data_IF_658295198140
#
_entry.id   IF_658295198140
#
_cell.length_a   1.000
_cell.length_b   1.000
_cell.length_c   1.000
_cell.angle_alpha   90.00
_cell.angle_beta   90.00
_cell.angle_gamma   90.00
#
_symmetry.space_group_name_H-M   'P 1'
#
loop_
_entity.id
_entity.type
_entity.pdbx_description
1 polymer ?
#
# COMPACT_ATOMS: atom_id res chain seq x y z
N UNK A 1 -20.99 -33.12 19.98
CA UNK A 1 -19.49 -33.51 19.18
C UNK A 1 -19.70 -32.01 18.62
N UNK A 2 -18.78 -30.87 18.53
CA UNK A 2 -19.23 -29.91 17.95
C UNK A 2 -18.08 -29.90 16.76
N UNK A 3 -18.43 -29.79 15.35
CA UNK A 3 -17.70 -29.59 14.26
C UNK A 3 -17.28 -28.17 13.68
N UNK A 4 -16.14 -28.44 14.87
CA UNK A 4 -15.21 -27.16 14.87
C UNK A 4 -15.38 -26.44 13.51
N UNK A 5 -16.01 -25.51 12.69
CA UNK A 5 -16.17 -25.35 10.89
C UNK A 5 -14.08 -24.86 10.37
N UNK A 6 -13.82 -25.37 9.96
CA UNK A 6 -12.33 -25.15 8.73
C UNK A 6 -12.61 -23.77 9.28
N UNK A 7 -11.78 -22.84 9.53
CA UNK A 7 -11.60 -21.60 8.62
C UNK A 7 -11.71 -21.67 7.47
N UNK A 8 -12.20 -20.81 6.68
CA UNK A 8 -12.22 -20.93 5.03
C UNK A 8 -10.74 -20.24 4.36
N UNK A 9 -10.91 -21.02 3.51
CA UNK A 9 -9.57 -20.86 2.58
C UNK A 9 -9.32 -19.85 2.10
N UNK A 10 -8.08 -19.36 2.02
CA UNK A 10 -8.03 -18.04 1.46
C UNK A 10 -7.82 -18.02 -0.11
N UNK A 11 -8.26 -17.27 -0.57
CA UNK A 11 -8.41 -17.37 -2.39
C UNK A 11 -7.21 -16.93 -2.32
N UNK A 12 -6.83 -17.22 -3.84
CA UNK A 12 -5.50 -16.97 -4.60
C UNK A 12 -5.09 -15.32 -4.60
N UNK A 13 -6.50 -14.68 -4.73
CA UNK A 13 -6.49 -12.92 -4.90
C UNK A 13 -5.83 -12.68 -2.99
N UNK A 14 -6.47 -13.35 -2.39
CA UNK A 14 -5.75 -12.91 -0.44
C UNK A 14 -4.28 -12.93 -0.75
N UNK A 15 -3.67 -14.35 -1.26
CA UNK A 15 -2.81 -14.49 -1.22
C UNK A 15 -1.53 -13.59 -2.26
N UNK A 16 -2.29 -13.29 -3.23
CA UNK A 16 -1.36 -12.31 -3.94
C UNK A 16 -1.36 -10.78 -3.28
N UNK A 17 -2.38 -10.47 -2.32
CA UNK A 17 -2.84 -8.97 -1.14
C UNK A 17 -1.81 -9.19 -0.47
N UNK A 18 -1.72 -10.37 0.44
CA UNK A 18 -0.77 -11.00 1.19
C UNK A 18 0.66 -10.78 1.05
N UNK A 19 0.68 -11.12 0.21
CA UNK A 19 2.57 -11.12 -0.70
C UNK A 19 2.51 -9.79 -0.99
N UNK A 20 1.77 -9.15 -1.38
CA UNK A 20 2.20 -7.66 -1.92
C UNK A 20 2.31 -6.70 -0.49
N UNK A 21 1.36 -7.10 0.28
CA UNK A 21 1.51 -6.16 1.42
C UNK A 21 2.99 -6.38 2.26
N UNK A 22 3.35 -7.76 2.25
CA UNK A 22 4.93 -8.31 2.68
C UNK A 22 6.08 -7.79 1.99
N UNK A 23 5.80 -7.86 0.62
CA UNK A 23 6.53 -6.72 -0.29
C UNK A 23 7.03 -5.17 0.12
N UNK A 24 5.94 -4.59 0.09
CA UNK A 24 5.51 -2.85 0.16
C UNK A 24 6.05 -2.69 1.86
N UNK A 25 6.20 -3.54 2.62
CA UNK A 25 6.66 -3.61 3.81
C UNK A 25 8.22 -3.65 3.97
N UNK A 26 8.73 -4.72 3.45
CA UNK A 26 10.29 -5.19 3.08
C UNK A 26 10.88 -3.72 1.64
N UNK A 27 10.20 -2.65 0.88
CA UNK A 27 10.24 -2.10 0.40
C UNK A 27 10.28 -0.83 1.17
N UNK A 28 9.77 -0.58 1.50
CA UNK A 28 9.78 0.88 2.85
C UNK A 28 11.46 1.34 3.51
N UNK A 29 11.87 0.51 3.79
CA UNK A 29 13.12 1.13 4.36
C UNK A 29 14.02 1.70 2.76
N UNK A 30 13.89 1.09 1.93
CA UNK A 30 14.78 1.35 0.60
C UNK A 30 14.70 2.39 0.03
N UNK A 31 13.30 2.67 0.15
CA UNK A 31 12.44 3.68 -1.11
C UNK A 31 13.34 5.05 -0.34
N UNK A 32 13.30 5.43 0.37
CA UNK A 32 13.90 6.70 1.25
C UNK A 32 15.18 7.01 0.40
N UNK A 33 15.99 6.12 -0.16
CA UNK A 33 17.83 6.20 -1.01
C UNK A 33 17.37 6.16 -2.30
N UNK A 34 16.68 4.56 -2.39
CA UNK A 34 16.73 4.40 -4.32
C UNK A 34 15.46 4.69 -4.43
N UNK A 35 14.62 4.61 -4.08
CA UNK A 35 13.15 5.71 -4.61
C UNK A 35 11.77 4.67 -4.70
N UNK A 36 10.99 4.62 -6.06
CA UNK A 36 10.42 3.25 -6.21
C UNK A 36 11.34 3.08 -7.42
N UNK A 37 11.63 2.22 -7.69
CA UNK A 37 12.83 1.65 -8.26
C UNK A 37 12.47 0.06 -8.24
N UNK A 38 13.06 -0.65 -9.59
CA UNK A 38 13.62 -1.83 -9.80
C UNK A 38 14.84 -2.34 -8.86
N UNK A 39 15.55 -1.83 -8.36
CA UNK A 39 16.61 -2.52 -6.94
C UNK A 39 15.50 -2.13 -5.65
N UNK A 40 14.86 -1.45 -5.84
CA UNK A 40 14.10 -1.62 -4.47
C UNK A 40 12.91 -2.35 -4.10
N UNK A 41 12.50 -3.34 -5.61
CA UNK A 41 11.93 -3.90 -5.82
C UNK A 41 12.54 -5.46 -5.58
N UNK A 42 13.56 -5.72 -6.27
CA UNK A 42 15.09 -6.66 -6.03
C UNK A 42 15.00 -7.01 -4.83
N UNK A 43 14.93 -5.56 -3.52
CA UNK A 43 15.87 -6.21 -2.31
C UNK A 43 14.74 -6.14 -1.76
N UNK A 44 13.31 -5.79 -2.00
CA UNK A 44 12.25 -6.07 -1.12
C UNK A 44 11.98 -8.04 -1.11
N UNK A 45 11.97 -8.11 -2.61
CA UNK A 45 11.79 -9.86 -2.89
C UNK A 45 12.70 -10.31 -1.85
N UNK A 46 13.99 -10.31 -1.34
CA UNK A 46 14.99 -10.36 -1.00
C UNK A 46 14.39 -10.86 0.44
N UNK A 47 13.96 -9.45 0.63
CA UNK A 47 13.69 -9.16 2.45
C UNK A 47 13.14 -9.56 3.00
N UNK A 48 11.74 -9.92 1.87
CA UNK A 48 10.10 -9.89 1.68
C UNK A 48 10.04 -11.58 2.75
N UNK A 49 10.53 -12.40 2.53
CA UNK A 49 10.30 -13.53 2.75
C UNK A 49 9.02 -14.27 1.90
N UNK A 50 8.85 -13.66 0.68
CA UNK A 50 8.11 -13.72 -0.43
C UNK A 50 8.81 -14.50 -1.25
N UNK A 51 8.02 -15.90 -2.13
CA UNK A 51 8.37 -16.88 -3.27
C UNK A 51 8.97 -15.55 -4.00
N UNK A 52 10.05 -15.28 -4.70
CA UNK A 52 10.05 -14.51 -6.13
C UNK A 52 9.32 -14.90 -6.84
N UNK A 53 8.52 -16.19 -7.53
CA UNK A 53 7.67 -15.93 -8.44
C UNK A 53 6.04 -15.64 -8.36
N UNK A 54 5.99 -15.79 -6.60
CA UNK A 54 4.40 -15.31 -6.62
C UNK A 54 4.64 -13.63 -6.13
N UNK A 55 6.17 -13.15 -5.93
CA UNK A 55 6.47 -11.72 -5.40
C UNK A 55 5.63 -11.39 -7.12
N UNK A 56 6.75 -11.87 -8.61
CA UNK A 56 6.49 -11.45 -9.79
C UNK A 56 5.06 -11.36 -10.10
N UNK A 57 4.50 -12.64 -9.41
CA UNK A 57 3.09 -12.58 -9.85
C UNK A 57 2.07 -11.57 -9.04
N UNK A 58 2.68 -10.48 -8.06
CA UNK A 58 2.07 -9.98 -7.21
C UNK A 58 2.04 -8.44 -7.27
N UNK A 59 3.47 -8.36 -7.94
CA UNK A 59 4.20 -7.36 -8.81
C UNK A 59 4.23 -6.95 -10.28
N UNK A 60 3.67 -7.38 -10.83
CA UNK A 60 4.09 -7.98 -12.29
C UNK A 60 4.86 -6.42 -13.26
N UNK A 61 4.51 -5.52 -12.49
CA UNK A 61 5.02 -4.17 -13.07
C UNK A 61 6.13 -3.48 -11.61
N UNK A 62 6.97 -4.47 -11.15
CA UNK A 62 7.52 -4.67 -10.25
C UNK A 62 7.54 -3.56 -8.89
N UNK A 63 8.42 -2.09 -8.99
CA UNK A 63 8.26 -1.09 -8.17
C UNK A 63 6.90 -0.12 -8.10
N UNK A 64 6.63 -0.46 -9.83
CA UNK A 64 5.25 0.70 -9.69
C UNK A 64 4.01 0.03 -8.85
N UNK A 65 4.23 -1.44 -8.98
CA UNK A 65 2.82 -1.85 -8.32
C UNK A 65 3.31 -1.78 -6.64
N UNK A 66 3.93 -1.91 -6.24
CA UNK A 66 4.73 -0.95 -4.96
C UNK A 66 4.13 0.07 -4.58
N UNK A 67 4.54 1.25 -5.62
CA UNK A 67 4.43 2.41 -5.39
C UNK A 67 2.66 2.69 -5.20
N UNK A 68 1.80 2.02 -6.04
CA UNK A 68 0.15 1.85 -6.25
C UNK A 68 -0.07 1.17 -4.71
N UNK A 69 0.69 0.14 -4.56
CA UNK A 69 0.31 -0.67 -3.08
C UNK A 69 0.41 0.18 -1.98
N UNK A 70 1.33 0.50 -2.06
CA UNK A 70 1.77 1.64 -0.52
C UNK A 70 0.55 2.89 -0.49
N UNK A 71 0.34 3.52 -1.76
CA UNK A 71 -0.81 4.40 -1.61
C UNK A 71 -2.16 4.13 -0.91
N UNK A 72 -2.62 2.61 -1.87
CA UNK A 72 -3.86 1.71 -1.62
C UNK A 72 -3.63 1.40 0.65
N UNK A 73 -2.41 1.24 0.71
CA UNK A 73 -2.97 1.25 2.03
C UNK A 73 -2.61 2.24 3.08
N UNK A 74 -2.15 3.46 2.38
CA UNK A 74 -3.16 4.37 2.99
C UNK A 74 -4.08 4.82 3.12
N UNK A 75 -4.52 4.59 2.52
CA UNK A 75 -6.38 4.71 1.89
C UNK A 75 -6.92 4.04 2.69
N UNK A 76 -6.85 2.68 2.91
CA UNK A 76 -6.96 1.80 3.94
C UNK A 76 -7.10 2.09 5.49
N UNK A 77 -5.78 2.63 5.91
CA UNK A 77 -5.53 3.11 7.07
C UNK A 77 -6.76 4.60 7.32
N UNK A 78 -6.50 5.32 6.01
CA UNK A 78 -7.48 6.83 6.46
C UNK A 78 -9.09 6.35 6.51
N UNK A 79 -9.40 5.24 6.04
CA UNK A 79 -11.12 4.38 6.01
C UNK A 79 -11.05 4.29 7.35
N UNK A 80 -10.26 2.53 8.02
CA UNK A 80 -10.25 2.35 9.11
C UNK A 80 -10.32 3.60 10.43
N UNK A 81 -9.75 4.66 9.98
CA UNK A 81 -10.05 5.96 11.11
C UNK A 81 -11.03 6.94 11.36
N UNK A 82 -12.00 6.46 10.08
CA UNK A 82 -13.14 7.40 9.43
C UNK A 82 -14.63 6.53 9.93
N UNK A 83 -13.89 5.48 10.32
CA UNK A 83 -15.52 4.32 10.92
C UNK A 83 -15.42 4.09 11.89
N UNK A 84 -14.85 5.02 13.04
CA UNK A 84 -15.28 5.47 14.62
C UNK A 84 -16.59 6.65 14.64
N UNK A 85 -17.01 7.08 13.27
CA UNK A 85 -17.84 8.24 13.00
C UNK A 85 -17.96 9.71 13.35
N UNK A 86 -16.18 9.76 13.39
CA UNK A 86 -16.13 11.27 13.31
C UNK A 86 -16.78 12.27 11.77
N UNK A 87 -16.94 12.18 11.75
CA UNK A 87 -17.81 12.83 10.37
C UNK A 87 -19.09 13.16 10.44
N UNK A 88 -19.70 12.64 11.14
CA UNK A 88 -21.30 12.61 11.59
C UNK A 88 -21.18 14.31 11.84
N UNK A 89 -22.57 14.52 11.68
CA UNK A 89 -22.91 16.18 11.86
C UNK A 89 -21.76 17.50 11.04
N UNK A 90 -20.65 16.49 10.68
CA UNK A 90 -20.15 18.23 9.73
C UNK A 90 -20.38 18.63 8.30
N UNK A 91 -20.50 19.50 8.08
CA UNK A 91 -20.51 20.13 7.03
C UNK A 91 -19.97 19.44 5.64
N UNK A 92 -20.30 19.28 4.51
CA UNK A 92 -19.32 18.60 3.53
C UNK A 92 -18.09 19.44 3.21
N UNK A 93 -18.02 20.47 3.05
CA UNK A 93 -16.02 21.13 2.86
C UNK A 93 -15.33 20.48 4.55
N UNK A 94 -16.14 20.54 5.42
CA UNK A 94 -15.27 19.75 7.06
C UNK A 94 -15.65 18.62 6.87
N UNK A 95 -16.17 18.28 6.23
CA UNK A 95 -16.00 16.14 5.97
C UNK A 95 -14.31 16.32 4.75
N UNK A 96 -14.50 16.55 3.85
CA UNK A 96 -13.14 17.47 3.02
C UNK A 96 -11.79 17.42 3.42
N UNK A 97 -12.19 18.15 4.86
CA UNK A 97 -10.82 19.05 5.21
C UNK A 97 -10.51 18.10 5.89
N UNK A 98 -11.53 17.26 6.92
CA UNK A 98 -11.16 16.06 8.01
C UNK A 98 -9.95 14.71 6.95
N UNK A 99 -11.19 14.48 5.92
CA UNK A 99 -10.65 13.06 5.07
C UNK A 99 -8.81 13.89 4.54
N UNK A 100 -8.70 15.04 4.18
CA UNK A 100 -7.25 14.89 3.62
C UNK A 100 -6.63 15.03 4.89
N UNK A 101 -6.71 15.55 5.90
CA UNK A 101 -5.78 15.40 7.25
C UNK A 101 -5.60 14.39 7.45
N UNK A 102 -6.85 13.71 7.65
CA UNK A 102 -6.29 12.03 8.09
C UNK A 102 -5.66 11.03 7.30
N UNK A 103 -5.33 11.66 5.78
CA UNK A 103 -4.85 10.49 4.93
C UNK A 103 -3.20 10.90 5.18
N UNK A 104 -3.06 12.27 5.48
CA UNK A 104 -1.60 13.11 5.34
C UNK A 104 -1.42 12.26 6.93
N UNK A 105 -2.20 11.99 7.81
CA UNK A 105 -1.84 11.80 9.44
C UNK A 105 -1.27 10.33 9.50
N UNK A 106 -1.56 9.58 8.29
CA UNK A 106 -1.58 7.97 8.03
C UNK A 106 -0.81 7.79 7.21
N UNK A 107 0.14 8.58 6.48
CA UNK A 107 0.79 8.89 5.36
C UNK A 107 2.00 8.06 5.13
N UNK A 108 2.35 7.60 6.97
CA UNK A 108 3.70 7.28 7.06
C UNK A 108 5.00 8.20 7.20
N UNK A 109 5.91 7.65 6.15
CA UNK A 109 7.35 8.07 5.89
C UNK A 109 6.97 9.43 4.80
N UNK A 110 7.04 10.83 5.29
CA UNK A 110 7.47 11.81 4.27
C UNK A 110 8.22 11.67 3.05
N UNK A 111 9.13 11.41 3.49
CA UNK A 111 9.93 10.81 2.10
C UNK A 111 9.91 9.70 0.95
N UNK A 112 9.00 8.37 1.89
CA UNK A 112 8.64 7.80 1.16
C UNK A 112 7.43 8.42 -0.06
N UNK A 113 6.75 9.40 0.71
CA UNK A 113 5.52 10.28 0.00
C UNK A 113 6.39 10.77 -0.90
N UNK A 114 7.35 11.83 -0.87
CA UNK A 114 7.72 12.61 -1.98
C UNK A 114 8.52 11.85 -2.94
N UNK A 115 9.07 10.61 -2.62
CA UNK A 115 9.57 9.32 -3.73
C UNK A 115 8.03 8.94 -4.42
N UNK A 116 6.94 9.00 -4.08
CA UNK A 116 6.14 8.46 -4.56
C UNK A 116 5.51 9.86 -5.71
N UNK A 117 5.50 10.76 -5.07
CA UNK A 117 4.70 11.95 -6.08
C UNK A 117 6.06 12.15 -7.38
N UNK A 118 7.40 12.19 -7.04
CA UNK A 118 8.06 12.41 -8.13
C UNK A 118 8.20 11.09 -8.92
N UNK A 119 7.88 9.86 -8.30
CA UNK A 119 7.89 8.81 -9.58
C UNK A 119 6.47 8.71 -10.39
N UNK A 120 4.99 9.27 -9.90
CA UNK A 120 4.03 9.54 -10.21
C UNK A 120 4.32 11.06 -11.28
N UNK A 121 5.20 11.44 -11.34
CA UNK A 121 5.07 12.97 -11.72
C UNK A 121 5.94 12.60 -13.20
N UNK A 122 6.48 11.32 -13.12
CA UNK A 122 6.96 10.83 -14.89
C UNK A 122 5.99 10.57 -16.14
N UNK A 123 6.26 10.90 -17.01
CA UNK A 123 5.22 10.76 -18.25
C UNK A 123 4.66 9.38 -18.33
N UNK A 124 5.60 8.00 -17.97
CA UNK A 124 4.97 6.91 -17.88
C UNK A 124 4.73 6.67 -17.05
N UNK A 125 4.34 7.12 -15.89
CA UNK A 125 3.67 6.70 -14.58
C UNK A 125 2.89 8.09 -14.55
N UNK A 126 2.52 8.95 -14.90
CA UNK A 126 1.09 10.16 -14.36
C UNK A 126 -0.14 9.80 -14.25
N UNK A 127 -0.44 8.78 -15.35
CA UNK A 127 -1.93 8.32 -15.53
C UNK A 127 -2.28 7.07 -13.70
N UNK A 128 -1.44 6.76 -13.16
CA UNK A 128 -1.47 5.80 -12.05
C UNK A 128 -0.86 7.10 -10.42
N UNK A 129 -1.27 7.79 -10.85
CA UNK A 129 -1.00 8.44 -9.46
C UNK A 129 -2.25 9.58 -8.94
#
# INVERSE_FOLDING_TARGET
MEERAKPPQKTEFDHLSEARQRLVAAALPHVVFDGWSEATFAVALADSGVDPALGHLACPRGALDLALANHRQGDRAMLRRIDSGGLAGLRYSKKVAALVRFRLEVAGDREVVRRGVTYFAMPAHAAEG
#
